data_IF_185884860373
#
_entry.id   IF_185884860373
#
_cell.length_a   1.000
_cell.length_b   1.000
_cell.length_c   1.000
_cell.angle_alpha   90.00
_cell.angle_beta   90.00
_cell.angle_gamma   90.00
#
_symmetry.space_group_name_H-M   'P 1'
#
loop_
_entity.id
_entity.type
_entity.pdbx_description
1 polymer ?
#
# COMPACT_ATOMS: atom_id res chain seq x y z
N UNK A 1 -3.89 -18.59 -5.61
CA UNK A 1 -4.85 -17.39 -5.11
C UNK A 1 -4.51 -15.98 -4.53
N UNK A 2 -3.44 -16.44 -4.02
CA UNK A 2 -2.90 -15.00 -3.04
C UNK A 2 -1.77 -14.02 -3.53
N UNK A 3 -1.07 -14.43 -4.51
CA UNK A 3 -0.62 -13.70 -5.80
C UNK A 3 -1.47 -12.90 -6.00
N UNK A 4 -2.27 -12.79 -6.64
CA UNK A 4 -3.85 -12.27 -7.71
C UNK A 4 -4.15 -11.42 -6.56
N UNK A 5 -4.56 -11.73 -5.29
CA UNK A 5 -4.88 -10.96 -3.89
C UNK A 5 -3.74 -9.61 -3.94
N UNK A 6 -2.66 -10.13 -3.58
CA UNK A 6 -1.87 -9.02 -3.36
C UNK A 6 -1.38 -8.42 -4.34
N UNK A 7 -1.42 -8.46 -6.09
CA UNK A 7 -1.61 -7.32 -6.89
C UNK A 7 -2.87 -7.03 -6.99
N UNK A 8 -4.14 -7.40 -6.70
CA UNK A 8 -5.19 -6.43 -7.13
C UNK A 8 -5.25 -5.30 -5.38
N UNK A 9 -4.59 -5.60 -4.34
CA UNK A 9 -4.24 -4.50 -3.35
C UNK A 9 -3.68 -3.81 -3.83
N UNK A 10 -2.43 -3.82 -4.40
CA UNK A 10 -1.19 -3.40 -5.02
C UNK A 10 -1.80 -2.48 -6.01
N UNK A 11 -3.04 -2.68 -7.17
CA UNK A 11 -3.25 -1.90 -7.87
C UNK A 11 -4.32 -0.80 -7.08
N UNK A 12 -5.17 -1.24 -6.14
CA UNK A 12 -5.90 -0.25 -5.31
C UNK A 12 -4.98 0.70 -4.29
N UNK A 13 -4.17 0.33 -3.97
CA UNK A 13 -3.07 1.34 -3.21
C UNK A 13 -2.63 2.27 -4.08
N UNK A 14 -1.93 2.08 -5.62
CA UNK A 14 -1.38 3.14 -6.40
C UNK A 14 -2.43 4.01 -6.57
N UNK A 15 -3.93 3.65 -7.30
CA UNK A 15 -4.69 4.19 -7.35
C UNK A 15 -5.60 5.29 -6.32
N UNK A 16 -5.45 5.01 -5.10
CA UNK A 16 -5.34 5.56 -4.28
C UNK A 16 -4.43 7.01 -3.93
N UNK A 17 -3.26 6.53 -3.90
CA UNK A 17 -2.12 7.36 -4.27
C UNK A 17 -2.24 8.46 -5.08
N UNK A 18 -2.82 7.85 -6.03
CA UNK A 18 -3.39 8.98 -7.32
C UNK A 18 -4.00 9.90 -7.08
N UNK A 19 -5.01 10.01 -6.16
CA UNK A 19 -5.83 10.62 -5.66
C UNK A 19 -5.34 12.22 -4.51
N UNK A 20 -4.04 11.26 -4.12
CA UNK A 20 -3.66 12.46 -2.83
C UNK A 20 -3.23 13.98 -4.10
N UNK A 21 -4.05 14.98 -3.44
CA UNK A 21 -3.83 16.31 -4.28
C UNK A 21 -1.76 16.70 -3.94
N UNK A 22 -1.51 16.37 -2.90
CA UNK A 22 -0.17 16.96 -2.83
C UNK A 22 0.72 16.06 -3.59
N UNK A 23 1.65 16.84 -4.26
CA UNK A 23 2.66 15.90 -5.94
C UNK A 23 3.81 15.20 -4.59
N UNK A 24 4.03 15.66 -3.37
CA UNK A 24 5.25 15.14 -2.66
C UNK A 24 4.84 14.43 -1.52
N UNK A 25 3.61 14.58 -1.17
CA UNK A 25 2.98 12.98 -0.50
C UNK A 25 2.81 11.95 -1.50
N UNK A 26 1.82 12.37 -2.74
CA UNK A 26 1.62 11.44 -3.74
C UNK A 26 3.01 10.62 -4.19
N UNK A 27 4.21 11.19 -4.60
CA UNK A 27 5.72 10.44 -4.44
C UNK A 27 6.29 9.91 -3.80
N UNK A 28 6.06 10.43 -2.32
CA UNK A 28 6.62 9.54 -1.16
C UNK A 28 5.41 8.29 -0.70
N UNK A 29 4.73 8.24 -1.02
CA UNK A 29 3.28 7.52 -1.12
C UNK A 29 4.03 6.26 -2.01
N UNK A 30 3.76 6.46 -3.34
CA UNK A 30 4.32 5.82 -4.29
C UNK A 30 5.80 5.13 -4.43
N UNK A 31 6.54 5.65 -3.46
CA UNK A 31 8.02 5.10 -3.48
C UNK A 31 8.12 4.10 -2.39
N UNK A 32 7.19 4.71 -1.13
CA UNK A 32 6.83 3.30 -0.21
C UNK A 32 6.08 2.14 -0.55
N UNK A 33 4.78 2.55 -1.38
CA UNK A 33 4.12 1.27 -1.63
C UNK A 33 5.51 0.74 -2.66
N UNK A 34 5.70 0.66 -2.99
CA UNK A 34 7.01 0.38 -4.43
C UNK A 34 8.02 -0.79 -3.21
N UNK A 35 8.41 0.10 -2.42
CA UNK A 35 9.58 -0.55 -1.29
C UNK A 35 9.06 -1.64 -0.13
N UNK A 36 7.30 -1.58 -0.18
CA UNK A 36 6.61 -2.43 0.89
C UNK A 36 6.55 -4.10 -0.15
N UNK A 37 6.70 -3.63 -1.59
CA UNK A 37 5.63 -5.00 -2.40
C UNK A 37 7.43 -5.38 -2.72
N UNK A 38 8.32 -4.73 -2.82
CA UNK A 38 9.50 -5.41 -3.24
C UNK A 38 10.14 -5.92 -2.12
N UNK A 39 9.93 -5.52 -0.61
CA UNK A 39 10.56 -6.41 0.16
C UNK A 39 9.52 -7.73 0.28
N UNK A 40 8.54 -7.39 -0.17
CA UNK A 40 7.75 -8.72 0.02
C UNK A 40 7.59 -9.76 -1.23
N UNK A 41 8.08 -9.45 -1.91
CA UNK A 41 8.39 -10.09 -3.57
C UNK A 41 8.59 -12.05 -2.81
N UNK A 42 9.79 -11.97 -2.41
CA UNK A 42 10.21 -13.32 -1.69
C UNK A 42 9.15 -13.95 -0.80
N UNK A 43 8.42 -13.58 -0.24
CA UNK A 43 7.11 -14.52 0.73
C UNK A 43 6.88 -15.35 -0.30
N UNK A 44 7.22 -16.45 0.47
CA UNK A 44 6.59 -17.72 -0.17
C UNK A 44 5.48 -18.02 1.06
N UNK A 45 5.34 -17.71 2.08
CA UNK A 45 4.54 -18.16 3.20
C UNK A 45 3.62 -17.50 2.85
N UNK A 46 1.89 -18.29 2.82
CA UNK A 46 0.49 -17.56 2.82
C UNK A 46 0.45 -16.74 3.77
N UNK A 47 0.76 -17.16 5.32
CA UNK A 47 0.69 -16.29 6.62
C UNK A 47 1.00 -15.26 6.20
N UNK A 48 2.58 -14.95 5.81
CA UNK A 48 3.27 -14.31 5.61
C UNK A 48 2.84 -12.59 4.72
N UNK A 49 1.78 -13.62 3.68
CA UNK A 49 1.79 -12.73 2.77
C UNK A 49 0.28 -12.26 2.94
N UNK A 50 -0.47 -12.84 3.91
CA UNK A 50 -1.73 -12.39 4.49
C UNK A 50 -1.40 -11.18 5.63
N UNK A 51 -0.67 -11.57 6.55
CA UNK A 51 0.01 -10.63 7.36
C UNK A 51 0.31 -9.03 6.84
N UNK A 52 1.42 -9.46 6.07
CA UNK A 52 1.72 -8.17 4.73
C UNK A 52 0.28 -7.64 4.24
N UNK A 53 -0.66 -8.09 3.64
CA UNK A 53 -1.92 -7.47 3.37
C UNK A 53 -3.04 -6.96 3.85
N UNK A 54 -2.56 -7.45 5.62
CA UNK A 54 -3.51 -6.38 6.77
C UNK A 54 -2.84 -5.55 7.04
N UNK A 55 -1.37 -5.59 7.09
CA UNK A 55 0.08 -3.68 7.49
C UNK A 55 -0.50 -3.58 6.61
N UNK A 56 -0.52 -3.66 4.98
CA UNK A 56 -0.25 -2.68 4.19
C UNK A 56 -2.16 -1.96 4.08
N UNK A 57 -2.89 -2.47 4.35
CA UNK A 57 -4.42 -2.03 4.57
C UNK A 57 -4.48 -0.97 5.76
N UNK A 58 -3.92 -1.45 7.11
CA UNK A 58 -3.70 -0.66 8.14
C UNK A 58 -3.05 0.74 8.13
N UNK A 59 -2.09 0.48 7.08
CA UNK A 59 -1.11 1.86 7.08
C UNK A 59 -1.47 2.52 6.06
N UNK A 60 -2.54 2.30 4.77
CA UNK A 60 -3.18 3.39 3.85
C UNK A 60 -4.40 3.76 4.82
N UNK A 61 -5.15 3.51 5.47
CA UNK A 61 -6.19 3.69 6.32
C UNK A 61 -5.66 5.13 7.48
N UNK A 62 -4.11 4.76 7.92
CA UNK A 62 -3.58 5.68 9.16
C UNK A 62 -3.35 6.94 7.97
N UNK A 63 -3.34 6.71 6.79
CA UNK A 63 -2.28 7.87 6.05
C UNK A 63 -3.17 8.36 5.36
N UNK A 64 -5.42 7.86 4.89
CA UNK A 64 -5.88 9.21 4.01
C UNK A 64 -6.40 9.34 5.80
N UNK A 65 -6.30 9.27 7.11
CA UNK A 65 -6.88 10.12 8.18
C UNK A 65 -5.66 10.70 8.31
N UNK A 66 -4.40 11.36 7.99
CA UNK A 66 -3.99 11.73 8.61
C UNK A 66 -3.90 12.94 7.16
N UNK A 67 -3.91 12.46 6.33
CA UNK A 67 -4.12 13.12 4.80
C UNK A 67 -5.36 14.27 4.60
N UNK A 68 -6.22 13.76 5.46
CA UNK A 68 -7.32 13.99 5.30
C UNK A 68 -7.90 15.30 6.78
N UNK A 69 -7.05 14.91 7.80
CA UNK A 69 -6.64 15.54 8.79
C UNK A 69 -5.76 17.31 8.52
N UNK A 70 -5.05 17.23 7.71
CA UNK A 70 -3.85 17.89 6.92
C UNK A 70 -4.51 19.11 6.18
N UNK A 71 -5.74 19.15 5.85
CA UNK A 71 -6.74 19.66 4.95
C UNK A 71 -7.17 20.97 6.32
#
# INVERSE_FOLDING_TARGET
MIRRTALTLYRKILRTIKQVPDKNDREYLKNWAKSEFIANKNLSDEFAIKSAIIHGESSMNELKINLNLAK
#
